data_IF_704638896337
#
_entry.id   IF_704638896337
#
_cell.length_a   1.000
_cell.length_b   1.000
_cell.length_c   1.000
_cell.angle_alpha   90.00
_cell.angle_beta   90.00
_cell.angle_gamma   90.00
#
_symmetry.space_group_name_H-M   'P 1'
#
loop_
_entity.id
_entity.type
_entity.pdbx_description
1 polymer ?
2 non-polymer ?
3 water ?
#
# COMPACT_ATOMS: atom_id res chain seq x y z
N UNK A 1 -1.30 0.00 -18.73
CA UNK A 1 -2.22 -1.13 -18.80
C UNK A 1 -3.31 -1.15 -17.72
N UNK A 2 -4.40 -1.92 -17.76
CA UNK A 2 -5.29 -2.03 -16.61
C UNK A 2 -4.92 -3.25 -15.75
N UNK A 3 -4.82 -3.07 -14.45
CA UNK A 3 -4.38 -4.15 -13.59
C UNK A 3 -5.51 -4.58 -12.63
N UNK A 4 -5.97 -5.85 -12.61
CA UNK A 4 -6.89 -6.25 -11.54
C UNK A 4 -6.09 -6.66 -10.29
N UNK A 5 -6.74 -6.92 -9.16
CA UNK A 5 -6.02 -7.09 -7.92
C UNK A 5 -6.09 -8.44 -7.23
N UNK A 6 -6.44 -9.48 -7.98
CA UNK A 6 -6.53 -10.85 -7.46
C UNK A 6 -5.18 -11.44 -7.07
N UNK A 7 -4.17 -10.95 -7.79
CA UNK A 7 -2.77 -11.21 -7.50
C UNK A 7 -2.09 -9.88 -7.14
N UNK A 8 -0.97 -9.84 -6.43
CA UNK A 8 -0.23 -8.57 -6.18
C UNK A 8 0.12 -7.73 -7.41
N UNK A 9 -0.09 -6.40 -7.52
CA UNK A 9 0.23 -5.63 -8.72
C UNK A 9 1.73 -5.38 -8.87
N UNK A 10 2.44 -6.36 -9.38
CA UNK A 10 3.87 -6.25 -9.59
C UNK A 10 4.27 -5.82 -10.97
N UNK A 11 5.21 -4.89 -11.15
CA UNK A 11 5.71 -4.58 -12.47
C UNK A 11 7.22 -4.63 -12.50
N UNK A 12 7.74 -4.58 -13.70
CA UNK A 12 9.18 -4.58 -13.88
C UNK A 12 9.73 -3.17 -13.96
N UNK A 13 10.73 -2.88 -13.16
CA UNK A 13 11.34 -1.57 -13.22
C UNK A 13 12.82 -1.72 -13.61
N UNK A 14 13.37 -0.71 -14.29
CA UNK A 14 14.79 -0.66 -14.56
C UNK A 14 15.31 0.57 -13.83
N UNK A 15 16.18 0.31 -12.86
CA UNK A 15 16.80 1.32 -12.04
C UNK A 15 18.30 1.07 -11.81
N UNK A 16 19.09 2.12 -11.99
CA UNK A 16 20.55 2.04 -11.86
C UNK A 16 21.22 1.00 -12.75
N UNK A 17 20.75 0.76 -13.98
CA UNK A 17 21.30 -0.30 -14.85
C UNK A 17 20.79 -1.72 -14.53
N UNK A 18 19.98 -1.86 -13.46
CA UNK A 18 19.46 -3.13 -12.91
C UNK A 18 17.98 -3.42 -13.08
N UNK A 19 17.58 -4.68 -13.36
CA UNK A 19 16.17 -4.98 -13.52
C UNK A 19 15.59 -5.50 -12.25
N UNK A 20 14.52 -4.85 -11.74
CA UNK A 20 13.84 -5.39 -10.57
C UNK A 20 12.34 -5.50 -10.73
N UNK A 21 11.71 -6.17 -9.78
CA UNK A 21 10.25 -6.27 -9.71
C UNK A 21 9.78 -5.43 -8.55
N UNK A 22 8.72 -4.68 -8.74
CA UNK A 22 8.24 -3.84 -7.67
C UNK A 22 6.74 -3.79 -7.63
N UNK A 23 6.23 -3.49 -6.46
CA UNK A 23 4.81 -3.46 -6.19
C UNK A 23 4.21 -2.08 -6.38
N UNK A 24 3.20 -1.89 -7.21
CA UNK A 24 2.53 -0.60 -7.32
C UNK A 24 1.64 -0.41 -6.09
N UNK A 25 2.10 0.51 -5.25
CA UNK A 25 1.45 0.76 -3.99
C UNK A 25 0.77 2.10 -3.73
N UNK A 26 -0.55 2.18 -3.99
CA UNK A 26 -1.37 3.38 -3.73
C UNK A 26 -1.39 3.85 -2.28
N UNK A 27 -1.09 2.96 -1.35
CA UNK A 27 -1.08 3.32 0.07
C UNK A 27 0.30 3.64 0.59
N UNK A 28 1.27 3.83 -0.31
CA UNK A 28 2.61 4.20 0.11
C UNK A 28 2.86 5.59 -0.43
N UNK A 29 3.27 6.49 0.45
CA UNK A 29 3.62 7.85 0.07
C UNK A 29 4.91 7.96 -0.69
N UNK A 30 5.85 7.13 -0.26
CA UNK A 30 7.18 7.05 -0.81
C UNK A 30 7.49 5.74 -1.54
N UNK A 31 8.56 5.78 -2.33
CA UNK A 31 9.10 4.65 -3.08
C UNK A 31 10.24 4.12 -2.25
N UNK A 32 10.14 2.88 -1.83
CA UNK A 32 11.16 2.24 -1.00
C UNK A 32 11.67 0.99 -1.72
N UNK A 33 12.96 0.88 -1.92
CA UNK A 33 13.53 -0.24 -2.62
C UNK A 33 14.48 -0.97 -1.70
N UNK A 34 14.55 -2.28 -1.85
CA UNK A 34 15.50 -3.02 -1.04
C UNK A 34 16.93 -2.66 -1.36
N UNK A 35 17.84 -3.09 -0.52
CA UNK A 35 19.23 -2.72 -0.70
C UNK A 35 19.86 -3.06 -2.06
N UNK A 36 20.32 -2.00 -2.69
CA UNK A 36 20.91 -2.09 -4.03
C UNK A 36 21.95 -1.00 -4.22
N UNK A 37 22.81 -1.22 -5.21
CA UNK A 37 23.86 -0.28 -5.47
C UNK A 37 23.35 0.77 -6.44
N UNK A 38 23.40 1.97 -5.87
CA UNK A 38 23.07 3.19 -6.55
C UNK A 38 24.20 4.23 -6.44
N UNK A 39 24.43 5.00 -7.51
CA UNK A 39 25.45 6.00 -7.51
C UNK A 39 25.08 7.35 -6.88
N UNK A 40 26.03 7.92 -6.14
CA UNK A 40 25.88 9.28 -5.69
C UNK A 40 25.68 9.50 -4.21
N UNK A 41 25.12 10.69 -4.02
CA UNK A 41 24.82 11.12 -2.67
C UNK A 41 23.46 10.67 -2.13
N UNK A 42 23.46 10.49 -0.83
CA UNK A 42 22.25 10.13 -0.14
C UNK A 42 22.24 10.71 1.25
N UNK A 43 21.02 11.04 1.62
CA UNK A 43 20.71 11.60 2.91
C UNK A 43 20.02 10.57 3.81
N UNK A 44 20.24 10.56 5.11
CA UNK A 44 19.55 9.67 6.03
C UNK A 44 18.15 10.16 6.34
N UNK A 45 17.24 9.20 6.42
CA UNK A 45 15.84 9.46 6.73
C UNK A 45 15.22 8.30 7.49
N UNK A 46 14.25 8.56 8.34
CA UNK A 46 13.49 7.51 9.01
C UNK A 46 12.09 7.44 8.41
N UNK A 47 11.61 6.25 8.06
CA UNK A 47 10.21 6.16 7.63
C UNK A 47 9.49 5.11 8.44
N UNK A 48 8.17 5.21 8.53
CA UNK A 48 7.37 4.22 9.26
C UNK A 48 6.30 3.47 8.45
N UNK A 49 5.95 2.30 8.95
CA UNK A 49 4.94 1.45 8.34
C UNK A 49 4.12 0.75 9.41
N UNK A 50 3.59 -0.47 9.25
CA UNK A 50 2.78 -0.99 10.33
C UNK A 50 3.56 -1.48 11.55
N UNK A 51 4.68 -2.18 11.42
CA UNK A 51 5.37 -2.64 12.63
C UNK A 51 6.41 -1.66 13.19
N UNK A 52 6.38 -0.38 12.85
CA UNK A 52 7.44 0.50 13.28
C UNK A 52 8.19 1.27 12.19
N UNK A 53 9.38 1.69 12.57
CA UNK A 53 10.18 2.57 11.76
C UNK A 53 11.43 1.98 11.17
N UNK A 54 11.78 2.29 9.92
CA UNK A 54 13.10 1.92 9.42
C UNK A 54 13.95 3.12 8.98
N UNK A 55 15.27 2.94 9.03
CA UNK A 55 16.24 3.94 8.55
C UNK A 55 16.57 3.60 7.10
N UNK A 56 16.39 4.59 6.24
CA UNK A 56 16.57 4.42 4.80
C UNK A 56 17.56 5.45 4.27
N UNK A 57 18.16 5.21 3.10
CA UNK A 57 19.00 6.21 2.47
C UNK A 57 18.15 6.92 1.43
N UNK A 58 17.97 8.21 1.49
CA UNK A 58 17.25 8.93 0.48
C UNK A 58 18.08 9.38 -0.73
N UNK A 59 17.69 8.99 -1.94
CA UNK A 59 18.32 9.46 -3.16
C UNK A 59 17.36 10.30 -3.98
N UNK A 60 17.83 11.43 -4.46
CA UNK A 60 17.01 12.33 -5.26
C UNK A 60 17.41 12.28 -6.72
N UNK A 61 16.55 12.85 -7.55
CA UNK A 61 16.75 12.82 -8.99
C UNK A 61 17.06 11.49 -9.64
N UNK A 62 16.61 10.39 -9.03
CA UNK A 62 16.83 9.09 -9.64
C UNK A 62 15.89 8.77 -10.81
N UNK A 63 16.43 8.38 -11.97
CA UNK A 63 15.65 7.95 -13.13
C UNK A 63 15.15 6.52 -12.92
N UNK A 64 13.87 6.29 -13.09
CA UNK A 64 13.34 4.97 -12.94
C UNK A 64 12.38 4.65 -14.05
N UNK A 65 12.59 3.50 -14.70
CA UNK A 65 11.71 3.02 -15.77
C UNK A 65 10.76 1.93 -15.32
N UNK A 66 9.51 2.31 -15.09
CA UNK A 66 8.45 1.46 -14.52
C UNK A 66 7.55 1.03 -15.63
N UNK A 67 7.54 -0.25 -15.94
CA UNK A 67 6.76 -0.77 -17.09
C UNK A 67 6.85 0.11 -18.36
N UNK A 68 8.10 0.45 -18.75
CA UNK A 68 8.35 1.26 -19.95
C UNK A 68 8.05 2.76 -19.82
N UNK A 69 7.54 3.20 -18.67
CA UNK A 69 7.30 4.62 -18.46
C UNK A 69 8.49 5.15 -17.68
N UNK A 70 9.14 6.22 -18.13
CA UNK A 70 10.21 6.85 -17.38
C UNK A 70 9.70 7.88 -16.39
N UNK A 71 10.29 7.92 -15.23
CA UNK A 71 9.90 8.89 -14.23
C UNK A 71 11.15 9.29 -13.44
N UNK A 72 11.27 10.54 -12.97
CA UNK A 72 12.41 11.03 -12.17
C UNK A 72 11.87 11.32 -10.76
N UNK A 73 12.48 10.87 -9.67
CA UNK A 73 11.94 11.16 -8.35
C UNK A 73 12.81 10.70 -7.21
N UNK A 74 12.34 10.96 -5.99
CA UNK A 74 13.03 10.45 -4.80
C UNK A 74 12.81 8.96 -4.58
N UNK A 75 13.87 8.22 -4.33
CA UNK A 75 13.83 6.80 -4.10
C UNK A 75 14.51 6.64 -2.76
N UNK A 76 13.92 5.82 -1.89
CA UNK A 76 14.49 5.50 -0.58
C UNK A 76 15.06 4.09 -0.66
N UNK A 77 16.31 3.82 -0.36
CA UNK A 77 16.80 2.44 -0.39
C UNK A 77 16.95 1.94 1.04
N UNK A 78 16.56 0.71 1.36
CA UNK A 78 16.61 0.28 2.74
C UNK A 78 16.18 -1.17 2.98
N UNK A 79 16.07 -1.58 4.25
CA UNK A 79 15.69 -2.94 4.64
C UNK A 79 14.17 -3.28 4.55
N UNK A 80 13.59 -2.98 3.39
CA UNK A 80 12.20 -3.30 3.12
C UNK A 80 12.13 -4.71 2.58
N UNK A 81 11.09 -5.51 2.85
CA UNK A 81 10.95 -6.87 2.30
C UNK A 81 10.71 -6.98 0.78
N UNK A 82 9.95 -6.02 0.26
CA UNK A 82 9.60 -5.97 -1.14
C UNK A 82 9.75 -4.53 -1.56
N UNK A 83 10.16 -4.42 -2.81
CA UNK A 83 10.31 -3.18 -3.52
C UNK A 83 8.95 -2.52 -3.64
N UNK A 84 8.80 -1.26 -3.28
CA UNK A 84 7.51 -0.58 -3.27
C UNK A 84 7.57 0.68 -4.14
N UNK A 85 6.65 0.87 -5.10
CA UNK A 85 6.53 2.12 -5.86
C UNK A 85 5.35 2.86 -5.26
N UNK A 86 5.57 4.02 -4.64
CA UNK A 86 4.55 4.74 -3.91
C UNK A 86 4.03 5.89 -4.70
N UNK A 87 3.18 6.71 -4.12
CA UNK A 87 2.50 7.76 -4.90
C UNK A 87 3.36 8.88 -5.44
N UNK A 88 4.57 9.09 -4.96
CA UNK A 88 5.43 10.08 -5.60
C UNK A 88 5.87 9.73 -7.02
N UNK A 89 5.90 8.44 -7.39
CA UNK A 89 6.17 8.05 -8.77
C UNK A 89 4.91 7.64 -9.53
N UNK A 90 3.91 7.02 -8.90
CA UNK A 90 2.67 6.59 -9.58
C UNK A 90 1.92 7.75 -10.22
N UNK A 91 1.86 8.91 -9.58
CA UNK A 91 1.34 10.12 -10.21
C UNK A 91 2.18 10.49 -11.43
N UNK A 92 3.51 10.32 -11.44
CA UNK A 92 4.26 10.60 -12.68
C UNK A 92 4.03 9.63 -13.80
N UNK A 93 3.85 8.33 -13.62
CA UNK A 93 3.44 7.45 -14.75
C UNK A 93 1.93 7.47 -15.09
N UNK A 94 1.15 8.39 -14.51
CA UNK A 94 -0.28 8.57 -14.80
C UNK A 94 -1.22 7.51 -14.23
N UNK A 95 -0.81 6.98 -13.09
CA UNK A 95 -1.56 5.93 -12.42
C UNK A 95 -2.81 6.36 -11.66
N UNK A 96 -3.97 5.77 -11.97
CA UNK A 96 -5.24 5.96 -11.24
C UNK A 96 -5.91 4.71 -10.69
N UNK A 97 -6.67 4.88 -9.63
CA UNK A 97 -7.49 3.82 -9.07
C UNK A 97 -8.88 3.90 -9.68
N UNK A 98 -9.55 2.79 -9.97
CA UNK A 98 -10.90 2.78 -10.52
C UNK A 98 -11.86 1.73 -9.94
N UNK A 99 -13.09 2.09 -9.62
CA UNK A 99 -14.17 1.23 -9.13
C UNK A 99 -15.53 1.99 -9.24
N UNK B 1 -15.88 5.41 -8.96
CA UNK B 1 -15.40 6.68 -9.49
C UNK B 1 -13.94 6.60 -9.92
N UNK B 2 -13.32 7.53 -10.63
CA UNK B 2 -11.90 7.45 -10.91
C UNK B 2 -11.18 8.23 -9.81
N UNK B 3 -10.06 7.74 -9.29
CA UNK B 3 -9.36 8.38 -8.17
C UNK B 3 -7.88 8.65 -8.54
N UNK B 4 -7.42 9.91 -8.65
CA UNK B 4 -6.00 10.17 -8.95
C UNK B 4 -5.16 10.15 -7.67
N UNK B 5 -3.84 10.03 -7.73
CA UNK B 5 -3.06 9.83 -6.53
C UNK B 5 -2.18 10.95 -6.00
N UNK B 6 -2.57 12.19 -6.27
CA UNK B 6 -1.85 13.37 -5.80
C UNK B 6 -2.07 13.53 -4.30
N UNK B 7 -3.21 13.07 -3.82
CA UNK B 7 -3.52 13.06 -2.39
C UNK B 7 -3.68 11.60 -1.95
N UNK B 8 -3.71 11.22 -0.67
CA UNK B 8 -3.91 9.81 -0.28
C UNK B 8 -5.26 9.24 -0.72
N UNK B 9 -5.48 8.07 -1.34
CA UNK B 9 -6.80 7.62 -1.75
C UNK B 9 -7.62 7.16 -0.55
N UNK B 10 -8.16 8.12 0.20
CA UNK B 10 -8.98 7.92 1.38
C UNK B 10 -10.49 7.90 1.14
N UNK B 11 -11.17 6.82 1.53
CA UNK B 11 -12.62 6.73 1.43
C UNK B 11 -13.35 6.54 2.75
N UNK B 12 -14.64 6.85 2.76
CA UNK B 12 -15.47 6.58 3.93
C UNK B 12 -15.99 5.13 4.02
N UNK B 13 -15.64 4.42 5.08
CA UNK B 13 -16.21 3.10 5.27
C UNK B 13 -17.29 3.13 6.36
N UNK B 14 -18.31 2.27 6.28
CA UNK B 14 -19.24 2.09 7.38
C UNK B 14 -19.02 0.66 7.80
N UNK B 15 -18.62 0.47 9.04
CA UNK B 15 -18.34 -0.84 9.59
C UNK B 15 -18.79 -0.96 11.05
N UNK B 16 -19.53 -2.02 11.35
CA UNK B 16 -20.05 -2.26 12.70
C UNK B 16 -20.87 -1.09 13.29
N UNK B 17 -21.63 -0.33 12.49
CA UNK B 17 -22.41 0.81 13.00
C UNK B 17 -21.70 2.16 12.89
N UNK B 18 -20.38 2.04 12.85
CA UNK B 18 -19.44 3.14 12.84
C UNK B 18 -19.00 3.62 11.48
N UNK B 19 -18.83 4.94 11.36
CA UNK B 19 -18.27 5.54 10.16
C UNK B 19 -16.78 5.76 10.34
N UNK B 20 -15.92 5.29 9.42
CA UNK B 20 -14.49 5.62 9.48
C UNK B 20 -13.97 6.01 8.10
N UNK B 21 -12.75 6.53 8.04
CA UNK B 21 -12.05 6.80 6.80
C UNK B 21 -10.94 5.80 6.67
N UNK B 22 -10.78 5.23 5.49
CA UNK B 22 -9.74 4.26 5.22
C UNK B 22 -8.95 4.50 3.94
N UNK B 23 -7.73 4.05 3.85
CA UNK B 23 -6.87 4.21 2.70
C UNK B 23 -7.10 3.08 1.71
N UNK B 24 -7.42 3.33 0.44
CA UNK B 24 -7.44 2.33 -0.61
C UNK B 24 -6.00 1.91 -0.92
N UNK B 25 -5.62 0.73 -0.42
CA UNK B 25 -4.26 0.31 -0.59
C UNK B 25 -3.99 -0.91 -1.43
N UNK B 26 -3.56 -0.75 -2.68
CA UNK B 26 -3.14 -1.93 -3.47
C UNK B 26 -1.93 -2.70 -2.96
N UNK B 27 -1.00 -2.14 -2.18
CA UNK B 27 0.11 -2.96 -1.70
C UNK B 27 -0.17 -3.73 -0.42
N UNK B 28 -1.43 -3.86 0.01
CA UNK B 28 -1.76 -4.53 1.27
C UNK B 28 -2.60 -5.73 0.89
N UNK B 29 -2.21 -6.93 1.29
CA UNK B 29 -2.98 -8.11 0.95
C UNK B 29 -4.23 -8.15 1.77
N UNK B 30 -4.06 -7.75 3.02
CA UNK B 30 -5.09 -7.73 4.01
C UNK B 30 -5.68 -6.34 4.30
N UNK B 31 -6.84 -6.37 4.93
CA UNK B 31 -7.51 -5.19 5.47
C UNK B 31 -7.24 -5.08 6.97
N UNK B 32 -6.71 -3.96 7.44
CA UNK B 32 -6.36 -3.77 8.85
C UNK B 32 -6.97 -2.51 9.44
N UNK B 33 -7.85 -2.59 10.41
CA UNK B 33 -8.42 -1.42 11.01
C UNK B 33 -7.82 -1.18 12.37
N UNK B 34 -7.81 0.07 12.75
CA UNK B 34 -7.40 0.46 14.08
C UNK B 34 -8.35 -0.10 15.12
N UNK B 35 -7.86 -0.32 16.34
CA UNK B 35 -8.69 -0.84 17.42
C UNK B 35 -10.10 -0.23 17.59
N UNK B 36 -11.06 -1.11 17.35
CA UNK B 36 -12.46 -0.75 17.50
C UNK B 36 -13.27 -1.94 17.98
N UNK B 37 -14.46 -1.52 18.41
CA UNK B 37 -15.56 -2.36 18.90
C UNK B 37 -16.25 -3.22 17.82
N UNK B 38 -15.91 -4.49 17.68
CA UNK B 38 -16.59 -5.35 16.75
C UNK B 38 -17.26 -6.57 17.37
N UNK B 39 -18.46 -6.96 16.95
CA UNK B 39 -19.15 -8.06 17.53
C UNK B 39 -18.60 -9.42 17.14
N UNK B 40 -18.27 -10.14 18.19
CA UNK B 40 -18.03 -11.54 18.01
C UNK B 40 -16.69 -12.16 18.34
N UNK B 41 -16.62 -13.21 17.52
CA UNK B 41 -15.56 -14.20 17.50
C UNK B 41 -14.36 -13.77 16.65
N UNK B 42 -13.19 -13.76 17.27
CA UNK B 42 -11.96 -13.36 16.62
C UNK B 42 -10.76 -14.26 16.89
N UNK B 43 -9.84 -14.48 15.96
CA UNK B 43 -8.63 -15.26 16.26
C UNK B 43 -7.34 -14.42 16.44
N UNK B 44 -6.29 -14.82 17.17
CA UNK B 44 -5.02 -14.09 17.29
C UNK B 44 -4.26 -14.26 15.99
N UNK B 45 -3.72 -13.21 15.40
CA UNK B 45 -2.96 -13.34 14.16
C UNK B 45 -1.83 -12.31 14.11
N UNK B 46 -0.71 -12.64 13.50
CA UNK B 46 0.35 -11.66 13.36
C UNK B 46 0.58 -11.34 11.94
N UNK B 47 0.65 -10.05 11.66
CA UNK B 47 0.93 -9.69 10.29
C UNK B 47 2.16 -8.83 10.22
N UNK B 48 2.79 -8.79 9.06
CA UNK B 48 3.96 -7.94 8.89
C UNK B 48 3.89 -6.83 7.82
N UNK B 49 4.79 -5.87 7.99
CA UNK B 49 4.97 -4.76 7.05
C UNK B 49 6.36 -4.13 7.16
N UNK B 50 6.53 -2.92 6.66
CA UNK B 50 7.77 -2.21 6.88
C UNK B 50 7.95 -1.98 8.37
N UNK B 51 9.15 -2.09 8.89
CA UNK B 51 9.30 -1.90 10.33
C UNK B 51 9.06 -3.21 11.10
N UNK B 52 8.11 -4.06 10.75
CA UNK B 52 8.01 -5.34 11.44
C UNK B 52 6.63 -5.92 11.56
N UNK B 53 6.43 -6.65 12.65
CA UNK B 53 5.15 -7.27 12.85
C UNK B 53 4.25 -6.76 13.96
N UNK B 54 2.96 -6.83 13.71
CA UNK B 54 1.99 -6.57 14.77
C UNK B 54 1.04 -7.76 14.93
N UNK B 55 0.53 -7.79 16.13
CA UNK B 55 -0.47 -8.78 16.50
C UNK B 55 -1.85 -8.13 16.42
N UNK B 56 -2.69 -8.78 15.66
CA UNK B 56 -4.04 -8.32 15.37
C UNK B 56 -5.09 -9.39 15.65
N UNK B 57 -6.33 -8.93 15.83
CA UNK B 57 -7.47 -9.80 16.02
C UNK B 57 -8.15 -10.04 14.68
N UNK B 58 -8.26 -11.28 14.25
CA UNK B 58 -8.97 -11.62 13.05
C UNK B 58 -10.46 -11.90 13.17
N UNK B 59 -11.28 -11.10 12.50
CA UNK B 59 -12.73 -11.27 12.40
C UNK B 59 -13.07 -11.65 11.00
N UNK B 60 -13.75 -12.74 10.70
CA UNK B 60 -14.15 -13.10 9.31
C UNK B 60 -15.59 -12.79 9.00
N UNK B 61 -16.00 -12.81 7.74
CA UNK B 61 -17.40 -12.50 7.41
C UNK B 61 -17.97 -11.18 7.98
N UNK B 62 -17.14 -10.14 8.07
CA UNK B 62 -17.62 -8.82 8.46
C UNK B 62 -18.25 -8.05 7.30
N UNK B 63 -19.39 -7.39 7.43
CA UNK B 63 -19.92 -6.55 6.39
C UNK B 63 -19.21 -5.20 6.49
N UNK B 64 -18.80 -4.64 5.36
CA UNK B 64 -18.14 -3.36 5.29
C UNK B 64 -18.80 -2.64 4.15
N UNK B 65 -19.04 -1.38 4.33
CA UNK B 65 -19.45 -0.57 3.20
C UNK B 65 -18.37 0.43 2.77
N UNK B 66 -17.66 0.15 1.68
CA UNK B 66 -16.59 1.02 1.18
C UNK B 66 -17.16 2.01 0.18
N UNK B 67 -17.14 3.31 0.45
CA UNK B 67 -17.67 4.35 -0.46
C UNK B 67 -18.99 3.96 -1.14
N UNK B 68 -19.94 3.54 -0.29
CA UNK B 68 -21.29 3.11 -0.71
C UNK B 68 -21.40 1.75 -1.43
N UNK B 69 -20.34 0.93 -1.49
CA UNK B 69 -20.34 -0.41 -2.09
C UNK B 69 -20.26 -1.44 -0.96
N UNK B 70 -21.07 -2.50 -0.98
CA UNK B 70 -21.04 -3.54 0.04
C UNK B 70 -20.11 -4.71 -0.28
N UNK B 71 -19.49 -5.21 0.77
CA UNK B 71 -18.61 -6.36 0.68
C UNK B 71 -18.46 -7.08 2.02
N UNK B 72 -18.18 -8.39 2.00
CA UNK B 72 -17.99 -9.18 3.22
C UNK B 72 -16.66 -9.90 3.14
N UNK B 73 -15.89 -9.78 4.22
CA UNK B 73 -14.57 -10.36 4.22
C UNK B 73 -13.92 -10.37 5.58
N UNK B 74 -12.67 -10.83 5.53
CA UNK B 74 -11.84 -10.87 6.73
C UNK B 74 -11.27 -9.50 6.99
N UNK B 75 -11.45 -9.09 8.22
CA UNK B 75 -10.95 -7.83 8.71
C UNK B 75 -10.07 -8.06 9.92
N UNK B 76 -8.94 -7.38 9.96
CA UNK B 76 -8.01 -7.53 11.05
C UNK B 76 -8.05 -6.28 11.89
N UNK B 77 -8.05 -6.38 13.20
CA UNK B 77 -8.12 -5.18 13.99
C UNK B 77 -6.96 -5.19 14.95
N UNK B 78 -6.24 -4.11 14.88
CA UNK B 78 -5.06 -4.00 15.68
C UNK B 78 -4.43 -2.62 15.62
N UNK B 79 -3.22 -2.53 16.14
CA UNK B 79 -2.49 -1.27 16.16
C UNK B 79 -1.86 -0.78 14.85
N UNK B 80 -2.70 -0.34 13.92
CA UNK B 80 -2.25 0.22 12.66
C UNK B 80 -2.46 1.71 12.76
N UNK B 81 -1.59 2.59 12.25
CA UNK B 81 -1.73 4.05 12.32
C UNK B 81 -2.93 4.61 11.54
N UNK B 82 -3.13 4.00 10.36
CA UNK B 82 -4.22 4.35 9.49
C UNK B 82 -4.97 3.06 9.14
N UNK B 83 -6.26 3.19 8.97
CA UNK B 83 -7.15 2.15 8.48
C UNK B 83 -6.83 1.92 6.99
N UNK B 84 -6.61 0.65 6.64
CA UNK B 84 -6.15 0.23 5.33
C UNK B 84 -7.17 -0.71 4.71
N UNK B 85 -7.72 -0.49 3.52
CA UNK B 85 -8.57 -1.45 2.81
C UNK B 85 -7.59 -2.16 1.89
N UNK B 86 -7.37 -3.45 2.06
CA UNK B 86 -6.38 -4.20 1.33
C UNK B 86 -6.95 -4.94 0.15
N UNK B 87 -6.19 -5.77 -0.52
CA UNK B 87 -6.71 -6.36 -1.74
C UNK B 87 -7.79 -7.44 -1.55
N UNK B 88 -7.94 -8.10 -0.40
CA UNK B 88 -9.04 -9.05 -0.24
C UNK B 88 -10.40 -8.40 -0.37
N UNK B 89 -10.47 -7.12 -0.04
CA UNK B 89 -11.72 -6.39 -0.22
C UNK B 89 -11.75 -5.57 -1.48
N UNK B 90 -10.61 -5.07 -1.96
CA UNK B 90 -10.63 -4.22 -3.15
C UNK B 90 -11.12 -4.96 -4.40
N UNK B 91 -10.99 -6.26 -4.43
CA UNK B 91 -11.49 -7.06 -5.55
C UNK B 91 -13.00 -7.18 -5.62
N UNK B 92 -13.61 -7.11 -4.46
CA UNK B 92 -15.06 -7.13 -4.29
C UNK B 92 -15.83 -5.88 -4.75
N UNK B 93 -15.27 -4.70 -4.49
CA UNK B 93 -15.86 -3.48 -5.02
C UNK B 93 -15.40 -3.23 -6.46
N UNK B 94 -14.72 -4.18 -7.12
CA UNK B 94 -14.26 -4.01 -8.49
C UNK B 94 -13.14 -2.99 -8.72
N UNK B 95 -12.24 -2.79 -7.77
CA UNK B 95 -11.20 -1.80 -7.94
C UNK B 95 -10.02 -2.19 -8.82
N UNK B 96 -9.74 -1.48 -9.92
CA UNK B 96 -8.59 -1.70 -10.81
C UNK B 96 -7.55 -0.56 -10.86
N UNK B 97 -6.32 -0.87 -11.21
CA UNK B 97 -5.28 0.15 -11.37
C UNK B 97 -5.18 0.57 -12.82
N UNK B 98 -4.93 1.82 -13.15
CA UNK B 98 -4.82 2.22 -14.53
C UNK B 98 -3.66 3.13 -14.76
N UNK B 99 -2.90 2.86 -15.78
CA UNK B 99 -1.79 3.68 -16.25
C UNK B 99 -1.46 3.34 -17.72
X LIG C 1 3.36 5.31 4.44
X LIG C 1 3.14 5.71 3.29
X LIG C 1 3.47 5.48 6.79
X LIG C 1 3.01 5.97 5.62
X LIG C 1 2.14 7.07 5.62
X LIG C 1 1.75 7.62 6.85
X LIG C 1 1.88 7.60 9.27
X LIG C 1 2.40 7.03 10.44
X LIG C 1 3.27 5.93 10.38
X LIG C 1 3.64 5.41 9.15
X LIG C 1 2.25 7.08 8.04
X LIG C 1 3.13 5.98 7.99
X LIG C 1 4.00 4.17 4.71
X LIG C 1 4.38 3.20 3.69
X LIG C 1 3.79 1.83 3.97
X LIG C 1 4.41 0.90 4.49
X LIG C 1 5.87 3.10 3.61
X LIG C 1 6.37 4.41 3.06
X LIG C 1 5.90 4.94 2.06
X LIG C 1 7.30 5.09 3.68
X LIG C 1 1.85 -0.30 2.42
X LIG C 1 0.87 0.35 1.62
X LIG C 1 1.85 0.41 3.79
X LIG C 1 2.51 1.69 3.62
X LIG C 1 0.43 0.66 4.34
X LIG C 1 0.44 1.64 5.48
X LIG C 1 0.94 1.25 6.72
X LIG C 1 -0.02 2.94 5.26
X LIG C 1 0.98 2.18 7.75
X LIG C 1 0.03 3.85 6.30
X LIG C 1 0.54 3.47 7.54
X LIG C 1 2.78 -2.58 2.78
X LIG C 1 1.59 -1.81 2.43
X LIG C 1 2.48 -3.90 3.35
X LIG C 1 1.66 -3.94 4.63
X LIG C 1 2.01 -3.25 5.60
X LIG C 1 3.76 -4.67 3.64
X LIG C 1 4.58 -4.85 2.38
X LIG C 1 5.87 -5.56 2.73
X LIG C 1 6.86 -4.67 3.47
X LIG C 1 7.17 -3.42 2.67
X LIG C 1 5.87 -2.65 2.54
X LIG C 1 4.87 -3.45 1.72
X LIG C 1 3.56 -2.70 1.55
X LIG C 1 0.60 -4.75 4.56
X LIG C 1 -0.38 -4.95 5.61
X LIG C 1 -1.38 -5.93 5.06
X LIG C 1 0.23 -5.57 6.83
X LIG C 1 -1.11 -3.65 5.96
#
# INVERSE_FOLDING_TARGET
>A
PQVTLWQRPLVTIKIGGQLKEALLDTGADDTVLEEMSLPGRWKPKMIGGIGGFIKVRQYDQILIEICGHKAIGTVLVGPTPVNIIGRNLLTQIGCTLNF
>B
PQVTLWQRPLVTIKIGGQLKEALLDTGADDTVLEEMSLPGRWKPKMIGGIGGFIKVRQYDQILIEICGHKAIGTVLVGPTPVNIIGRNLLTQIGCTLNF
>C hetero
1 ROC C O N1 C2 C3 C4 C5 C6 C7 C8 C4A C8A N CA C1 O1 CB CG OD1 ND2 C9 O2 CA1 N2 CB1 CG1 CD1 CD2 CE1 CE2 CZ N11 CM C21 CC O3 C31 C3A C41 C51 C61 C71 C7A C81 N3 CD C11 C22 C32
#
